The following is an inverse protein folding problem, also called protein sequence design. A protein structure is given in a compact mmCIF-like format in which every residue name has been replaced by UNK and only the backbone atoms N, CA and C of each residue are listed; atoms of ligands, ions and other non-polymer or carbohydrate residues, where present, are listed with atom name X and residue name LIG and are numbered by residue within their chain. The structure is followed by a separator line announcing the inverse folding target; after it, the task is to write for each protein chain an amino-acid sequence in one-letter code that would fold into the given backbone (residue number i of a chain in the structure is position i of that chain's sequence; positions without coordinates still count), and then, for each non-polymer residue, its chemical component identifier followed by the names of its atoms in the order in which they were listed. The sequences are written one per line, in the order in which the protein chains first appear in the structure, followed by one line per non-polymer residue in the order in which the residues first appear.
data_IF_524744793028
#
_entry.id   IF_524744793028
#
_cell.length_a   1.000
_cell.length_b   1.000
_cell.length_c   1.000
_cell.angle_alpha   90.00
_cell.angle_beta   90.00
_cell.angle_gamma   90.00
#
_symmetry.space_group_name_H-M   'P 1'
#
loop_
_entity.id
_entity.type
_entity.pdbx_description
1 polymer ?
#
# COMPACT_ATOMS: atom_id res chain seq x y z
N UNK A 1 -5.07 7.43 0.81
CA UNK A 1 -5.96 6.39 -0.61
C UNK A 1 -6.61 7.67 -1.31
N UNK A 2 -6.80 8.76 -1.32
CA UNK A 2 -7.11 9.60 -2.01
C UNK A 2 -5.86 9.61 -3.37
N UNK A 3 -5.40 9.61 -3.41
CA UNK A 3 -4.34 9.70 -4.69
C UNK A 3 -4.24 8.38 -5.43
N UNK A 4 -4.96 7.35 -4.99
CA UNK A 4 -5.37 6.33 -5.47
C UNK A 4 -6.63 5.98 -6.30
N UNK A 5 -7.58 6.99 -5.68
CA UNK A 5 -8.90 7.18 -6.04
C UNK A 5 -9.81 6.65 -5.17
N UNK A 6 -9.36 6.10 -4.20
CA UNK A 6 -10.40 5.37 -2.89
C UNK A 6 -11.06 6.21 -2.46
N UNK A 7 -12.09 6.77 -2.67
CA UNK A 7 -12.94 8.03 -2.01
C UNK A 7 -14.07 6.74 -1.24
N UNK A 8 -14.01 5.99 -1.02
CA UNK A 8 -15.44 5.03 -0.17
C UNK A 8 -14.30 4.65 1.14
N UNK A 9 -13.31 4.77 1.17
CA UNK A 9 -12.43 4.56 2.38
C UNK A 9 -12.42 5.32 2.79
N UNK A 10 -12.77 5.98 4.55
CA UNK A 10 -13.13 7.21 4.58
C UNK A 10 -11.28 7.13 6.05
N UNK A 11 -11.10 5.77 6.08
CA UNK A 11 -10.20 6.20 7.26
C UNK A 11 -9.59 4.77 7.57
N UNK A 12 -8.22 4.24 7.76
CA UNK A 12 -7.62 3.22 8.10
C UNK A 12 -6.53 3.23 9.31
N UNK A 13 -6.66 2.50 10.33
CA UNK A 13 -5.66 2.65 11.74
C UNK A 13 -5.50 1.11 11.84
N UNK A 14 -4.64 0.83 12.44
CA UNK A 14 -4.21 -0.46 13.49
C UNK A 14 -4.04 -0.04 14.70
N UNK A 15 -4.80 -0.66 16.01
CA UNK A 15 -4.89 -0.49 17.02
C UNK A 15 -4.03 -2.32 17.56
N UNK A 16 -3.03 -1.77 18.66
CA UNK A 16 -2.57 -2.93 19.16
C UNK A 16 -2.93 -3.07 20.77
N UNK A 17 -3.60 -4.16 20.07
CA UNK A 17 -4.30 -5.36 21.55
C UNK A 17 -3.50 -6.45 22.18
N UNK A 18 -3.51 -5.96 23.38
CA UNK A 18 -2.66 -7.19 24.49
C UNK A 18 -1.59 -6.54 25.45
N UNK A 19 -1.76 -6.65 26.56
CA UNK A 19 -1.27 -6.71 27.56
C UNK A 19 0.42 -6.96 27.55
N UNK A 20 1.39 -5.32 28.03
CA UNK A 20 2.44 -5.84 27.54
C UNK A 20 3.01 -6.71 28.39
N UNK A 21 2.79 -6.97 29.06
CA UNK A 21 3.24 -8.00 30.31
C UNK A 21 2.88 -9.61 29.80
N UNK A 22 2.08 -9.97 29.45
CA UNK A 22 1.94 -11.25 28.69
C UNK A 22 2.54 -11.75 27.04
N UNK A 23 3.46 -10.29 26.54
CA UNK A 23 4.11 -10.64 25.51
C UNK A 23 3.18 -10.95 24.28
N UNK A 24 1.70 -11.28 24.32
CA UNK A 24 1.00 -11.67 23.50
C UNK A 24 0.53 -10.28 22.64
N UNK A 25 1.35 -9.68 21.72
CA UNK A 25 0.75 -8.70 20.89
C UNK A 25 -0.21 -8.81 19.58
N UNK A 26 -1.22 -8.80 19.17
CA UNK A 26 -2.16 -8.83 18.83
C UNK A 26 -2.80 -6.96 17.83
N UNK A 27 -1.92 -7.01 16.40
CA UNK A 27 -2.65 -5.66 16.08
C UNK A 27 -4.08 -6.30 15.22
N UNK A 28 -4.33 -5.00 15.37
CA UNK A 28 -6.17 -5.16 15.13
C UNK A 28 -6.15 -3.56 13.84
N UNK A 29 -6.31 -4.27 12.35
CA UNK A 29 -6.89 -3.05 11.42
C UNK A 29 -8.51 -2.77 11.04
N UNK A 30 -8.38 -1.35 11.71
CA UNK A 30 -9.69 -0.56 11.39
C UNK A 30 -9.98 0.03 10.38
N UNK A 31 -10.92 -0.25 9.52
CA UNK A 31 -11.77 0.08 8.02
C UNK A 31 -12.79 1.09 8.61
N UNK A 32 -12.67 2.23 8.09
CA UNK A 32 -13.91 3.39 8.03
C UNK A 32 -14.57 3.81 6.67
N UNK A 33 -15.46 3.09 6.18
CA UNK A 33 -15.93 3.58 4.94
C UNK A 33 -16.90 4.63 5.12
N UNK A 34 -17.48 5.24 3.81
CA UNK A 34 -18.28 6.15 3.49
C UNK A 34 -19.40 5.26 2.64
N UNK A 35 -21.19 5.76 3.31
CA UNK A 35 -21.97 5.29 2.57
C UNK A 35 -22.24 5.86 1.10
N UNK A 36 -23.43 5.75 0.34
CA UNK A 36 -23.58 6.67 -1.10
C UNK A 36 -24.30 8.00 -0.34
N UNK A 37 -24.15 8.06 1.19
CA UNK A 37 -24.48 10.20 1.84
C UNK A 37 -23.95 10.46 2.51
N UNK A 38 -22.71 9.96 2.78
CA UNK A 38 -21.44 10.25 3.02
C UNK A 38 -21.11 10.00 4.37
N UNK A 39 -22.01 8.98 5.51
CA UNK A 39 -22.24 8.75 6.46
C UNK A 39 -20.96 7.44 6.40
N UNK A 40 -20.17 7.80 7.92
CA UNK A 40 -19.02 7.12 7.84
C UNK A 40 -19.52 5.64 8.77
N UNK A 41 -18.92 4.48 8.53
CA UNK A 41 -19.34 3.82 9.05
C UNK A 41 -18.45 2.85 9.42
N UNK A 42 -18.19 1.87 10.21
CA UNK A 42 -16.75 0.93 10.52
C UNK A 42 -17.02 -0.78 9.83
N UNK A 43 -15.91 -1.32 9.15
CA UNK A 43 -16.17 -2.01 8.41
C UNK A 43 -14.65 -2.87 8.31
N UNK A 44 -14.93 -4.64 8.19
CA UNK A 44 -13.55 -5.21 7.97
C UNK A 44 -12.76 -5.17 7.06
N UNK A 45 -11.57 -5.93 7.17
CA UNK A 45 -10.82 -5.75 6.02
C UNK A 45 -11.04 -6.80 4.85
N UNK A 46 -11.51 -8.01 5.50
CA UNK A 46 -11.94 -8.71 4.86
C UNK A 46 -13.60 -8.69 3.87
N UNK A 47 -14.09 -7.59 4.13
CA UNK A 47 -14.95 -6.66 3.30
C UNK A 47 -14.35 -6.11 1.94
N UNK A 48 -13.05 -6.08 2.21
CA UNK A 48 -12.58 -4.60 1.22
C UNK A 48 -12.12 -5.86 -0.28
N UNK A 49 -12.43 -4.97 -1.34
CA UNK A 49 -12.05 -5.75 -2.01
C UNK A 49 -10.30 -5.87 -2.53
N UNK A 50 -10.06 -6.71 -3.70
CA UNK A 50 -8.30 -7.29 -3.31
C UNK A 50 -7.66 -6.35 -3.50
N UNK A 51 -8.34 -5.48 -4.58
CA UNK A 51 -7.55 -3.61 -4.64
C UNK A 51 -7.54 -2.88 -3.54
N UNK A 52 -8.08 -3.30 -3.06
CA UNK A 52 -8.20 -1.91 -1.38
C UNK A 52 -7.66 -2.56 -0.55
N UNK A 53 -7.14 -3.72 -0.29
CA UNK A 53 -7.05 -4.54 0.51
C UNK A 53 -5.08 -4.22 0.27
N UNK A 54 -4.81 -4.39 -1.19
CA UNK A 54 -3.39 -4.12 -1.44
C UNK A 54 -2.67 -2.80 -1.36
N UNK A 55 -3.65 -1.73 -1.42
CA UNK A 55 -3.12 -0.76 -1.60
C UNK A 55 -3.35 -0.32 -0.01
N UNK A 56 -3.88 -1.22 0.37
CA UNK A 56 -4.07 -0.71 2.21
C UNK A 56 -2.65 -0.92 2.82
N UNK A 57 -2.64 -2.63 2.28
CA UNK A 57 -1.40 -3.34 2.71
C UNK A 57 0.04 -1.92 2.34
N UNK A 58 0.20 -1.65 1.38
CA UNK A 58 1.54 -1.06 0.63
C UNK A 58 1.24 0.40 1.42
N UNK A 59 0.06 0.97 1.60
CA UNK A 59 0.45 2.32 2.64
C UNK A 59 0.99 2.12 4.24
N UNK A 60 0.37 1.21 4.50
CA UNK A 60 0.79 0.52 5.90
C UNK A 60 2.34 0.14 6.39
N UNK A 61 3.10 -0.20 4.72
CA UNK A 61 4.44 -1.29 4.67
C UNK A 61 5.08 0.22 4.59
N UNK A 62 4.89 1.24 3.30
CA UNK A 62 5.51 2.13 3.60
C UNK A 62 5.48 3.24 4.70
N UNK A 63 4.39 2.95 5.27
CA UNK A 63 4.27 4.44 6.67
C UNK A 63 5.17 3.36 7.47
N UNK A 64 5.10 2.09 7.77
CA UNK A 64 6.18 1.89 8.88
C UNK A 64 7.95 1.01 8.36
N UNK A 65 7.89 1.93 6.94
CA UNK A 65 9.31 1.70 6.36
C UNK A 65 9.80 2.99 7.07
N UNK A 66 8.91 3.93 6.59
CA UNK A 66 9.17 5.77 7.07
C UNK A 66 8.94 5.93 8.60
N UNK A 67 8.50 5.24 9.05
CA UNK A 67 8.72 5.70 10.67
C UNK A 67 9.65 4.80 11.54
N UNK A 68 9.88 3.85 10.72
CA UNK A 68 11.32 2.87 11.44
C UNK A 68 12.86 2.94 10.90
N UNK A 69 12.62 4.24 9.87
CA UNK A 69 13.80 4.71 9.34
C UNK A 69 14.84 3.43 8.79
N UNK A 70 13.82 2.63 8.23
CA UNK A 70 14.24 1.13 7.45
C UNK A 70 15.39 1.17 6.67
N UNK A 71 15.07 2.70 6.34
CA UNK A 71 15.87 2.90 5.03
C UNK A 71 17.73 2.89 5.18
N UNK A 72 17.79 3.55 6.01
CA UNK A 72 19.01 3.97 6.99
C UNK A 72 20.34 2.42 6.76
N UNK A 73 19.31 1.14 6.88
CA UNK A 73 19.53 -0.42 6.93
C UNK A 73 19.39 -1.02 5.52
N UNK A 74 17.98 -0.84 4.92
CA UNK A 74 17.53 -1.75 4.07
C UNK A 74 16.81 -0.52 2.94
N UNK A 75 17.85 0.14 2.35
CA UNK A 75 17.69 1.10 1.28
C UNK A 75 16.83 0.83 0.02
N UNK A 76 16.16 -0.41 -0.01
CA UNK A 76 15.64 -1.28 -0.94
C UNK A 76 14.17 -1.50 -0.64
N UNK A 77 13.06 -1.42 -0.96
CA UNK A 77 11.83 -1.86 -1.46
C UNK A 77 11.21 -2.94 -2.61
N UNK A 78 11.08 -4.17 -2.26
CA UNK A 78 10.56 -4.82 -3.63
C UNK A 78 9.23 -5.13 -3.68
N UNK A 79 8.45 -4.41 -4.12
CA UNK A 79 7.00 -4.73 -4.84
C UNK A 79 6.78 -5.71 -5.80
N UNK A 80 6.49 -7.32 -5.27
CA UNK A 80 6.37 -7.94 -5.86
C UNK A 80 4.66 -8.24 -6.14
N UNK A 81 4.41 -8.96 -7.56
CA UNK A 81 2.73 -8.97 -7.35
C UNK A 81 1.90 -7.92 -7.10
N UNK A 82 1.94 -6.49 -7.93
CA UNK A 82 1.12 -5.78 -7.84
C UNK A 82 -0.38 -5.66 -8.71
N UNK A 83 -0.82 -7.06 -8.88
CA UNK A 83 -1.70 -7.56 -9.56
C UNK A 83 -3.41 -6.86 -9.74
N UNK A 84 -3.43 -6.93 -8.28
CA UNK A 84 -5.03 -6.47 -8.40
C UNK A 84 -5.34 -4.48 -8.82
N UNK A 85 -4.01 -4.28 -8.91
CA UNK A 85 -3.86 -2.66 -9.37
C UNK A 85 -4.15 -2.48 -10.67
N UNK A 86 -5.29 -1.61 -11.78
CA UNK A 86 -4.78 -1.26 -12.58
C UNK A 86 -3.40 0.00 -13.51
N UNK A 87 -3.17 -0.54 -14.46
CA UNK A 87 -2.03 0.19 -14.94
C UNK A 87 -2.06 2.22 -14.26
N UNK A 88 -2.98 2.44 -14.63
CA UNK A 88 -3.09 3.85 -13.76
C UNK A 88 -2.95 3.95 -12.44
N UNK A 89 -3.86 3.34 -11.61
CA UNK A 89 -3.33 3.27 -10.19
C UNK A 89 -1.68 2.71 -9.78
N UNK A 90 -1.12 1.97 -10.53
CA UNK A 90 0.37 1.54 -10.32
C UNK A 90 1.18 2.40 -10.77
N UNK A 91 1.20 3.13 -11.92
CA UNK A 91 1.53 4.43 -11.96
C UNK A 91 1.99 5.89 -11.10
N UNK A 92 0.56 5.55 -10.21
CA UNK A 92 0.42 7.09 -9.50
C UNK A 92 1.02 6.29 -7.97
N UNK A 93 1.14 5.01 -7.61
CA UNK A 93 1.23 4.45 -6.61
C UNK A 93 3.25 4.84 -6.98
N UNK A 94 3.71 4.48 -8.24
CA UNK A 94 5.16 4.30 -8.02
C UNK A 94 5.12 5.36 -8.14
N UNK A 95 4.74 6.84 -8.73
CA UNK A 95 5.22 8.00 -8.79
C UNK A 95 5.55 8.69 -7.18
N UNK A 96 4.46 7.88 -6.45
CA UNK A 96 4.22 8.43 -4.92
C UNK A 96 5.52 7.49 -4.12
N UNK A 97 6.01 6.41 -4.23
CA UNK A 97 6.81 5.72 -3.45
C UNK A 97 8.25 6.04 -3.77
N UNK A 98 8.58 6.33 -4.69
CA UNK A 98 10.12 6.72 -5.31
C UNK A 98 10.37 8.02 -4.41
N UNK A 99 9.53 9.21 -4.13
CA UNK A 99 9.87 9.96 -3.41
C UNK A 99 10.27 9.36 -1.72
N UNK A 100 9.97 8.51 -1.73
CA UNK A 100 10.24 7.87 -0.28
C UNK A 100 10.64 7.06 -0.30
N UNK A 101 11.38 5.82 -0.97
CA UNK A 101 12.00 5.16 -1.24
C UNK A 101 13.64 5.12 -2.05
N UNK A 102 14.35 5.52 -1.63
CA UNK A 102 16.09 5.12 -2.39
C UNK A 102 16.08 3.97 -3.61
N UNK A 103 15.47 2.97 -3.30
CA UNK A 103 15.85 1.68 -4.27
C UNK A 103 14.12 1.03 -4.47
N UNK A 104 13.40 1.16 -5.84
CA UNK A 104 12.22 1.09 -5.17
C UNK A 104 12.14 -0.11 -6.50
N UNK A 105 12.41 -1.48 -6.50
CA UNK A 105 12.41 -2.92 -7.48
C UNK A 105 10.54 -3.03 -7.40
N UNK A 106 10.10 -3.45 -8.56
CA UNK A 106 8.52 -3.67 -9.15
C UNK A 106 8.48 -4.75 -9.81
N UNK A 107 8.06 -5.64 -9.45
CA UNK A 107 7.95 -6.45 -10.53
C UNK A 107 6.36 -6.45 -11.51
N UNK A 108 6.23 -6.09 -12.97
CA UNK A 108 5.03 -5.81 -13.56
C UNK A 108 4.87 -6.92 -14.78
N UNK A 109 3.96 -7.06 -15.07
CA UNK A 109 3.09 -7.36 -16.09
C UNK A 109 3.29 -6.67 -17.27
N UNK A 110 4.58 -6.38 -18.59
CA UNK A 110 5.20 -5.79 -19.52
C UNK A 110 3.46 -4.62 -19.79
N UNK A 111 2.31 -4.94 -20.28
CA UNK A 111 1.10 -4.15 -19.90
C UNK A 111 1.26 -3.26 -19.25
N UNK A 112 1.56 -3.27 -17.64
CA UNK A 112 1.65 -2.43 -16.57
C UNK A 112 2.66 -1.45 -17.09
N UNK A 113 4.01 -2.03 -16.70
CA UNK A 113 5.37 -1.35 -16.89
C UNK A 113 5.25 -0.93 -18.30
N UNK A 114 4.30 -0.48 -19.41
CA UNK A 114 4.03 0.76 -20.29
C UNK A 114 3.49 1.94 -20.03
N UNK A 115 2.99 1.67 -18.80
CA UNK A 115 1.91 3.07 -17.90
C UNK A 115 3.16 3.98 -16.95
N UNK A 116 4.12 3.57 -17.04
CA UNK A 116 5.38 4.08 -16.25
C UNK A 116 5.91 4.80 -17.57
N UNK A 117 6.98 5.59 -16.44
CA UNK A 117 7.69 6.58 -17.83
C UNK A 117 8.93 5.85 -17.91
N UNK A 118 9.32 6.09 -19.45
CA UNK A 118 10.48 5.31 -20.12
C UNK A 118 11.57 5.73 -19.37
N UNK A 119 11.79 6.65 -18.32
CA UNK A 119 13.13 6.44 -17.39
C UNK A 119 13.83 5.22 -16.51
N UNK A 120 12.48 4.38 -16.59
CA UNK A 120 12.63 3.88 -15.21
C UNK A 120 13.41 2.44 -15.80
N UNK A 121 14.40 2.15 -15.26
CA UNK A 121 15.20 0.90 -15.56
C UNK A 121 14.08 -0.29 -15.72
N UNK A 122 14.48 -0.73 -16.70
CA UNK A 122 13.64 -2.29 -16.98
C UNK A 122 14.44 -3.75 -17.30
N UNK A 123 14.41 -4.02 -16.78
CA UNK A 123 15.06 -5.22 -16.82
C UNK A 123 13.94 -6.53 -17.07
N UNK A 124 14.38 -6.79 -18.31
CA UNK A 124 13.32 -7.49 -19.40
C UNK A 124 13.84 -9.55 -19.65
N UNK A 125 14.97 -9.46 -19.95
CA UNK A 125 16.09 -10.83 -19.45
C UNK A 125 16.66 -11.48 -18.13
N UNK A 126 15.90 -12.23 -17.92
CA UNK A 126 16.53 -12.77 -16.51
C UNK A 126 16.99 -14.80 -16.89
#
# INVERSE_FOLDING_TARGET
LDIMGYENIARIWIERRGAEETGDTEFHMHVVRNDRSGTAYEDSIDHLSESEREVTGLVFALAGYLVHEVSETVPFMLLDSVEALDSDRIARLVDYFEDHVPYLLIALLPEDAQALDDSYHRVMDI
#
